data_IF_238588760346
#
_entry.id   IF_238588760346
#
_cell.length_a   1.000
_cell.length_b   1.000
_cell.length_c   1.000
_cell.angle_alpha   90.00
_cell.angle_beta   90.00
_cell.angle_gamma   90.00
#
_symmetry.space_group_name_H-M   'P 1'
#
loop_
_entity.id
_entity.type
_entity.pdbx_description
1 polymer ?
#
# COMPACT_ATOMS: atom_id res chain seq x y z
N UNK A 1 7.52 -23.19 12.25
CA UNK A 1 7.75 -22.38 11.32
C UNK A 1 8.48 -21.36 11.21
N UNK A 2 10.00 -21.00 11.19
CA UNK A 2 11.01 -20.11 11.32
C UNK A 2 10.23 -18.94 10.77
N UNK A 3 10.23 -17.67 11.17
CA UNK A 3 9.85 -16.48 10.59
C UNK A 3 10.95 -15.92 9.87
N UNK A 4 11.73 -16.59 9.86
CA UNK A 4 13.31 -16.06 8.24
C UNK A 4 13.07 -16.72 6.77
N UNK A 5 11.53 -17.28 6.89
CA UNK A 5 11.87 -17.78 5.63
C UNK A 5 10.66 -17.21 4.39
N UNK A 6 9.76 -16.51 5.22
CA UNK A 6 8.80 -15.92 4.74
C UNK A 6 8.96 -14.50 4.73
N UNK A 7 8.72 -14.08 2.98
CA UNK A 7 8.80 -12.87 2.30
C UNK A 7 7.83 -12.30 3.14
N UNK A 8 8.08 -10.71 3.27
CA UNK A 8 7.31 -10.21 4.07
C UNK A 8 6.23 -9.25 3.26
N UNK A 9 6.16 -9.40 2.19
CA UNK A 9 4.66 -9.02 0.95
C UNK A 9 3.82 -10.34 1.18
N UNK A 10 4.35 -11.33 1.27
CA UNK A 10 3.37 -12.51 0.99
C UNK A 10 2.57 -12.98 2.38
N UNK A 11 3.36 -12.10 3.84
CA UNK A 11 2.97 -12.25 4.74
C UNK A 11 1.47 -11.01 5.06
N UNK A 12 2.11 -10.08 4.34
CA UNK A 12 1.40 -8.51 4.50
C UNK A 12 -0.02 -9.07 3.46
N UNK A 13 0.12 -9.82 2.13
CA UNK A 13 -1.04 -9.97 1.26
C UNK A 13 -1.84 -11.18 2.14
N UNK A 14 -1.54 -11.99 2.89
CA UNK A 14 -2.40 -12.96 3.82
C UNK A 14 -2.98 -12.53 4.98
N UNK A 15 -2.14 -11.75 5.59
CA UNK A 15 -2.77 -10.59 6.70
C UNK A 15 -4.15 -9.64 6.31
N UNK A 16 -3.38 -9.16 5.36
CA UNK A 16 -4.57 -8.50 4.50
C UNK A 16 -6.43 -9.12 3.93
N UNK A 17 -5.82 -10.38 3.40
CA UNK A 17 -7.20 -11.22 3.05
C UNK A 17 -7.59 -11.28 4.01
N UNK A 18 -7.31 -11.98 5.65
CA UNK A 18 -7.98 -12.27 6.65
C UNK A 18 -8.24 -11.02 7.22
N UNK A 19 -8.37 -10.14 7.24
CA UNK A 19 -8.79 -8.51 7.79
C UNK A 19 -9.77 -8.15 6.96
N UNK A 20 -10.02 -8.04 5.40
CA UNK A 20 -10.99 -8.29 4.72
C UNK A 20 -12.38 -9.11 4.60
N UNK A 21 -11.66 -10.38 5.03
CA UNK A 21 -12.72 -11.63 5.37
C UNK A 21 -13.32 -10.95 6.69
N UNK A 22 -12.85 -10.88 8.08
CA UNK A 22 -13.28 -10.45 9.20
C UNK A 22 -14.17 -8.82 9.00
N UNK A 23 -13.43 -8.32 8.31
CA UNK A 23 -14.16 -6.66 7.72
C UNK A 23 -14.67 -5.96 6.96
N UNK A 24 -15.93 -5.86 6.23
CA UNK A 24 -16.31 -5.17 4.75
C UNK A 24 -15.82 -4.25 4.45
N UNK A 25 -15.11 -3.42 5.96
CA UNK A 25 -14.50 -1.86 5.51
C UNK A 25 -13.20 -1.81 5.20
N UNK A 26 -12.19 -2.74 5.62
CA UNK A 26 -11.06 -3.18 4.99
C UNK A 26 -11.16 -3.19 3.30
N UNK A 27 -10.12 -2.13 2.31
CA UNK A 27 -10.27 -2.03 1.25
C UNK A 27 -8.38 -2.34 0.71
N UNK A 28 -8.03 -2.88 -0.39
CA UNK A 28 -6.87 -2.70 -1.27
C UNK A 28 -7.01 -1.75 -1.85
N UNK A 29 -5.60 -0.77 -1.96
CA UNK A 29 -5.42 0.09 -3.32
C UNK A 29 -3.75 -0.37 -3.57
N UNK A 30 -3.73 -0.60 -4.68
CA UNK A 30 -2.58 -0.57 -5.55
C UNK A 30 -2.40 0.36 -6.82
N UNK A 31 -0.78 0.61 -6.64
CA UNK A 31 -0.49 1.60 -8.25
C UNK A 31 0.35 1.03 -9.30
N UNK A 32 -0.47 -0.02 -9.62
CA UNK A 32 0.07 -1.05 -10.71
C UNK A 32 0.90 -2.11 -10.09
N UNK A 33 1.06 -1.79 -8.74
CA UNK A 33 1.76 -2.94 -8.30
C UNK A 33 1.71 -4.28 -7.59
N UNK A 34 0.37 -4.68 -7.90
CA UNK A 34 -0.44 -5.57 -6.90
C UNK A 34 0.35 -7.07 -7.32
N UNK A 35 0.95 -7.31 -8.71
CA UNK A 35 1.36 -8.30 -8.82
C UNK A 35 2.35 -8.40 -8.85
N UNK A 36 3.82 -7.76 -7.99
CA UNK A 36 5.32 -7.40 -7.35
C UNK A 36 4.87 -7.70 -6.18
N UNK A 37 3.51 -6.74 -5.26
CA UNK A 37 3.85 -6.80 -3.66
C UNK A 37 2.84 -8.33 -3.32
N UNK A 38 2.03 -9.29 -4.17
CA UNK A 38 1.45 -10.37 -4.16
C UNK A 38 0.16 -9.88 -3.66
N UNK A 39 0.03 -8.85 -3.71
CA UNK A 39 -1.65 -8.84 -3.30
C UNK A 39 -2.85 -9.14 -4.16
N UNK A 40 -2.63 -9.11 -5.98
CA UNK A 40 -3.33 -9.23 -6.99
C UNK A 40 -3.79 -10.46 -6.91
N UNK A 41 -3.39 -11.18 -7.16
CA UNK A 41 -3.90 -12.52 -7.29
C UNK A 41 -5.07 -13.11 -5.96
N UNK A 42 -4.62 -12.50 -4.58
CA UNK A 42 -5.13 -13.03 -3.31
C UNK A 42 -6.47 -12.22 -3.34
N UNK A 43 -6.10 -11.05 -3.64
CA UNK A 43 -7.14 -9.87 -3.02
C UNK A 43 -8.41 -9.50 -4.09
N UNK A 44 -8.14 -9.35 -5.40
CA UNK A 44 -8.61 -8.99 -6.48
C UNK A 44 -9.52 -10.10 -6.86
N UNK A 45 -9.37 -11.41 -7.24
CA UNK A 45 -10.05 -12.72 -6.80
C UNK A 45 -10.82 -12.55 -6.20
N UNK A 46 -10.42 -12.39 -4.78
CA UNK A 46 -11.21 -12.69 -3.84
C UNK A 46 -12.20 -11.65 -3.66
N UNK A 47 -12.05 -10.01 -3.56
CA UNK A 47 -12.61 -9.17 -3.22
C UNK A 47 -12.24 -8.31 -4.12
N UNK A 48 -13.04 -8.17 -5.27
CA UNK A 48 -12.89 -7.30 -6.89
C UNK A 48 -13.64 -6.14 -6.25
N UNK A 49 -14.67 -5.93 -5.73
CA UNK A 49 -15.23 -4.91 -5.70
C UNK A 49 -14.70 -3.80 -3.96
N UNK A 50 -13.20 -4.60 -3.77
CA UNK A 50 -12.48 -3.99 -2.55
C UNK A 50 -11.27 -3.90 -2.97
N UNK A 51 -10.76 -4.22 -4.06
CA UNK A 51 -10.05 -3.85 -4.98
C UNK A 51 -9.28 -2.93 -5.94
N UNK A 52 -8.96 -1.72 -5.96
CA UNK A 52 -8.83 -0.70 -6.39
C UNK A 52 -7.49 -0.69 -6.91
N UNK A 53 -7.39 -0.58 -8.00
CA UNK A 53 -5.81 -0.46 -8.52
C UNK A 53 -6.02 1.02 -9.84
N UNK A 54 -5.21 2.27 -9.08
CA UNK A 54 -5.44 3.66 -9.74
C UNK A 54 -3.90 3.78 -11.14
N UNK A 55 -3.33 2.45 -11.14
CA UNK A 55 -2.48 2.52 -12.17
C UNK A 55 -1.35 3.63 -11.66
N UNK A 56 -0.44 3.95 -12.19
CA UNK A 56 1.24 4.20 -11.82
C UNK A 56 0.69 5.79 -11.94
N UNK A 57 0.15 5.85 -9.85
CA UNK A 57 -0.26 7.37 -9.75
C UNK A 57 -0.76 7.19 -8.25
N UNK A 58 0.42 6.98 -7.51
CA UNK A 58 0.48 6.83 -6.31
C UNK A 58 0.14 8.37 -5.80
N UNK A 59 0.12 9.45 -5.65
CA UNK A 59 -0.35 10.24 -4.52
C UNK A 59 -1.99 10.65 -5.43
N UNK A 60 -2.11 10.05 -6.28
CA UNK A 60 -4.28 10.00 -6.41
C UNK A 60 -4.04 9.00 -6.03
N UNK A 61 -3.58 7.63 -5.61
CA UNK A 61 -3.74 6.32 -5.34
C UNK A 61 -3.84 7.34 -3.43
N UNK A 62 -3.03 8.07 -2.56
CA UNK A 62 -3.36 8.40 -1.49
C UNK A 62 -4.60 9.22 -1.19
N UNK A 63 -5.06 10.11 -2.02
CA UNK A 63 -5.66 11.02 -2.46
C UNK A 63 -7.65 9.95 -2.60
N UNK A 64 -7.23 9.02 -3.02
CA UNK A 64 -8.23 8.06 -3.21
C UNK A 64 -8.31 7.77 -1.71
N UNK A 65 -7.83 7.14 -1.09
CA UNK A 65 -7.76 6.25 -0.07
C UNK A 65 -8.12 7.22 1.15
N UNK A 66 -7.37 8.44 1.24
CA UNK A 66 -8.27 9.69 1.58
C UNK A 66 -9.96 9.64 1.51
N UNK A 67 -10.20 10.02 0.53
CA UNK A 67 -11.70 9.98 0.33
C UNK A 67 -11.88 8.98 1.14
N UNK A 68 -12.04 7.69 0.29
CA UNK A 68 -12.43 6.08 1.12
C UNK A 68 -12.70 6.29 3.23
N UNK A 69 -11.44 6.41 3.24
CA UNK A 69 -11.43 6.60 4.84
C UNK A 69 -12.30 7.73 5.52
N UNK A 70 -12.88 9.40 4.69
CA UNK A 70 -13.51 9.88 5.12
C UNK A 70 -15.43 9.14 5.02
N UNK A 71 -15.37 7.89 4.09
CA UNK A 71 -16.71 7.35 3.91
C UNK A 71 -16.95 6.00 4.71
N UNK A 72 -15.90 5.84 5.33
CA UNK A 72 -15.75 4.78 6.69
C UNK A 72 -14.90 3.81 6.30
N UNK A 73 -14.53 3.88 5.22
CA UNK A 73 -13.33 2.93 5.04
C UNK A 73 -12.41 2.50 5.61
N UNK A 74 -11.67 1.11 5.60
CA UNK A 74 -9.93 1.32 6.09
C UNK A 74 -9.30 1.26 5.02
N UNK A 75 -8.65 1.62 3.92
CA UNK A 75 -7.75 1.80 2.83
C UNK A 75 -6.58 1.01 3.42
N UNK A 76 -6.03 0.41 2.79
CA UNK A 76 -4.69 0.13 3.03
C UNK A 76 -4.19 0.43 1.27
N UNK A 77 -2.98 1.29 1.29
CA UNK A 77 -2.25 1.55 0.13
C UNK A 77 -1.19 1.25 -0.01
N UNK A 78 -0.62 0.28 -0.70
CA UNK A 78 0.57 -0.01 -1.08
C UNK A 78 1.17 0.21 -2.78
N UNK A 79 2.44 0.94 -2.03
CA UNK A 79 3.52 1.02 -3.45
C UNK A 79 4.64 0.46 -2.77
N UNK A 80 5.93 0.80 -3.71
CA UNK A 80 7.44 0.60 -3.19
C UNK A 80 7.59 1.83 -2.24
N UNK A 81 8.65 1.73 -1.25
CA UNK A 81 8.81 2.50 -0.20
C UNK A 81 8.67 3.72 -0.69
N UNK A 82 9.60 4.24 -1.82
CA UNK A 82 9.83 5.75 -2.25
C UNK A 82 8.26 6.36 -2.88
N UNK A 83 7.70 5.19 -3.97
CA UNK A 83 6.50 6.19 -4.33
C UNK A 83 5.21 6.10 -3.24
N UNK A 84 5.25 5.07 -2.56
CA UNK A 84 4.30 5.43 -1.62
C UNK A 84 4.52 6.24 0.06
N UNK A 85 5.71 6.75 0.10
CA UNK A 85 6.00 7.57 0.90
C UNK A 85 7.03 9.30 0.28
N UNK A 86 7.90 9.46 -0.22
CA UNK A 86 8.54 10.74 -0.91
C UNK A 86 7.93 11.29 -2.39
N UNK A 87 6.96 10.94 -2.99
CA UNK A 87 6.31 10.94 -4.02
C UNK A 87 4.99 11.33 -3.47
N UNK A 88 4.61 10.75 -2.38
CA UNK A 88 2.85 11.10 -2.08
C UNK A 88 3.58 12.14 -0.99
N UNK A 89 4.24 12.82 -0.59
CA UNK A 89 4.33 13.01 0.85
C UNK A 89 3.27 14.49 0.86
N UNK A 90 3.19 15.31 0.70
CA UNK A 90 2.23 16.16 -0.10
C UNK A 90 0.79 15.94 0.36
N UNK A 91 0.53 14.58 -0.25
CA UNK A 91 -0.88 13.62 -0.19
C UNK A 91 -1.04 13.29 1.22
N UNK A 92 0.31 12.76 1.85
CA UNK A 92 0.12 11.74 3.05
C UNK A 92 0.25 12.80 4.55
N UNK A 93 1.05 14.31 3.51
CA UNK A 93 0.85 15.44 4.65
C UNK A 93 -0.77 16.35 5.24
N UNK A 94 -1.35 16.50 3.64
CA UNK A 94 -2.70 17.11 3.74
C UNK A 94 -3.84 15.80 3.90
N UNK A 95 -3.85 14.96 3.23
CA UNK A 95 -5.43 14.28 2.54
C UNK A 95 -5.47 13.28 3.73
N UNK A 96 -4.13 12.88 4.16
CA UNK A 96 -4.77 11.92 5.56
C UNK A 96 -4.02 12.39 7.09
N UNK A 97 -2.38 12.94 6.91
CA UNK A 97 -2.54 13.27 8.55
C UNK A 97 -3.20 14.29 9.36
N UNK A 98 -3.02 15.77 8.23
CA UNK A 98 -4.05 16.72 8.39
C UNK A 98 -5.22 16.74 8.82
N UNK A 99 -5.94 15.59 7.63
CA UNK A 99 -7.39 15.48 7.86
C UNK A 99 -7.21 14.28 9.32
N UNK A 100 -6.55 13.86 9.91
CA UNK A 100 -7.07 12.57 10.67
C UNK A 100 -7.49 11.28 9.78
N UNK A 101 -7.68 11.30 8.59
CA UNK A 101 -8.09 9.79 8.04
C UNK A 101 -7.28 8.87 8.45
N UNK A 102 -7.95 7.78 8.32
CA UNK A 102 -7.63 5.90 8.74
C UNK A 102 -7.02 5.29 7.63
N UNK A 103 -6.19 6.43 7.29
CA UNK A 103 -5.37 5.25 5.87
C UNK A 103 -4.28 4.47 6.37
N UNK A 104 -3.80 3.50 5.90
CA UNK A 104 -2.72 2.55 6.81
C UNK A 104 -1.63 2.91 4.68
N UNK A 105 -0.32 2.91 5.07
CA UNK A 105 -0.12 3.27 4.01
C UNK A 105 1.76 2.33 3.92
N UNK A 106 1.43 1.70 2.59
CA UNK A 106 2.21 0.54 3.15
C UNK A 106 3.65 0.23 2.32
N UNK A 107 4.68 0.64 2.65
CA UNK A 107 5.58 0.62 1.62
C UNK A 107 6.48 -0.45 1.52
N UNK A 108 6.77 -0.79 0.62
CA UNK A 108 7.27 -2.25 0.60
C UNK A 108 8.70 -2.25 -0.23
N UNK A 109 9.40 -3.62 -0.31
CA UNK A 109 10.78 -3.19 -0.69
C UNK A 109 11.75 -1.38 -0.68
N UNK A 110 12.04 -1.32 0.92
CA UNK A 110 12.62 -0.10 1.71
C UNK A 110 14.10 0.06 0.99
N UNK A 111 14.84 0.84 1.64
CA UNK A 111 16.58 1.02 1.09
C UNK A 111 16.99 0.93 0.01
N UNK A 112 17.60 -0.21 0.35
CA UNK A 112 18.49 -0.72 -1.41
C UNK A 112 17.78 -2.07 -1.74
N UNK A 113 16.58 -2.19 -1.41
CA UNK A 113 16.15 -3.75 -1.85
C UNK A 113 15.77 -4.08 -3.08
N UNK A 114 15.83 -2.48 -3.72
CA UNK A 114 15.12 -2.92 -5.04
C UNK A 114 16.62 -2.83 -5.94
N UNK A 115 17.57 -3.93 -5.67
CA UNK A 115 19.14 -3.85 -6.55
C UNK A 115 18.21 -3.72 -8.27
N UNK A 116 17.63 -4.63 -8.67
CA UNK A 116 17.72 -4.92 -10.06
C UNK A 116 17.46 -3.42 -10.86
N UNK A 117 16.05 -2.21 -9.80
CA UNK A 117 15.86 -1.14 -10.55
C UNK A 117 16.57 -0.04 -10.16
N UNK A 118 17.55 -0.18 -9.35
CA UNK A 118 18.85 0.83 -8.89
C UNK A 118 18.12 1.46 -8.26
N UNK A 119 19.27 3.21 -8.41
CA UNK A 119 19.23 4.27 -7.47
C UNK A 119 17.69 4.96 -7.82
N UNK A 120 16.87 4.45 -8.90
CA UNK A 120 15.14 5.29 -9.66
C UNK A 120 13.87 4.84 -8.35
N UNK A 121 14.47 3.60 -8.03
CA UNK A 121 13.48 2.89 -6.92
C UNK A 121 13.91 2.62 -5.52
N UNK A 122 15.26 2.96 -5.54
CA UNK A 122 16.12 2.79 -3.74
C UNK A 122 14.87 4.26 -3.06
N UNK A 123 15.14 4.02 -1.82
CA UNK A 123 14.66 4.97 -1.16
C UNK A 123 15.50 5.12 0.52
N UNK A 124 16.32 6.27 0.73
CA UNK A 124 16.33 6.20 2.15
C UNK A 124 16.09 7.34 2.88
N UNK A 125 14.78 8.53 2.92
CA UNK A 125 14.25 8.91 3.51
C UNK A 125 13.09 8.53 4.14
N UNK A 126 12.74 6.81 3.87
CA UNK A 126 11.02 6.66 4.17
C UNK A 126 11.03 6.92 6.10
N UNK A 127 11.92 6.87 6.71
CA UNK A 127 12.29 7.08 8.39
C UNK A 127 12.40 8.40 8.62
N UNK A 128 12.15 9.47 7.54
CA UNK A 128 12.72 10.76 7.94
C UNK A 128 11.38 11.52 7.34
N UNK A 129 10.38 10.99 6.58
CA UNK A 129 9.43 11.45 6.08
C UNK A 129 8.44 10.70 6.84
#
# INVERSE_FOLDING_TARGET
MALHDTDMRTVYADTLVELMTSNPDVVCLEADLGRASGTFPKIHDKFPDRFFDVGIAEANMIGVASGLANEGKIPFAASFSGFASRRCYDQITISAAYSNNNVKIVGTAPGVTQTYNGGTHMCFQELAI
#
